data_IF_752647170141
#
_entry.id   IF_752647170141
#
_cell.length_a   1.000
_cell.length_b   1.000
_cell.length_c   1.000
_cell.angle_alpha   90.00
_cell.angle_beta   90.00
_cell.angle_gamma   90.00
#
_symmetry.space_group_name_H-M   'P 1'
#
loop_
_entity.id
_entity.type
_entity.pdbx_description
1 polymer ?
#
# COMPACT_ATOMS: atom_id res chain seq x y z
N UNK A 1 35.06 6.32 -24.73
CA UNK A 1 34.80 5.03 -24.71
C UNK A 1 34.34 4.29 -23.24
N UNK A 2 34.34 4.59 -22.32
CA UNK A 2 34.15 4.57 -21.22
C UNK A 2 32.57 4.41 -20.56
N UNK A 3 32.08 5.55 -21.00
CA UNK A 3 30.46 5.57 -21.13
C UNK A 3 29.82 4.39 -21.81
N UNK A 4 30.20 4.20 -22.82
CA UNK A 4 29.53 2.77 -23.57
C UNK A 4 29.94 1.53 -22.61
N UNK A 5 30.66 0.51 -21.80
CA UNK A 5 31.07 -0.32 -21.31
C UNK A 5 30.00 -0.53 -20.46
N UNK A 6 30.08 0.73 -19.23
CA UNK A 6 29.28 0.77 -18.47
C UNK A 6 27.81 0.25 -18.13
N UNK A 7 27.45 1.10 -19.46
CA UNK A 7 25.54 1.34 -19.77
C UNK A 7 26.07 -0.35 -20.25
N UNK A 8 26.43 -0.99 -21.49
CA UNK A 8 26.69 -2.41 -21.43
C UNK A 8 26.22 -3.69 -20.73
N UNK A 9 27.08 -3.54 -19.77
CA UNK A 9 27.35 -4.17 -18.14
C UNK A 9 25.56 -3.70 -17.34
N UNK A 10 25.07 -2.93 -17.23
CA UNK A 10 23.87 -2.22 -16.67
C UNK A 10 22.67 -2.88 -17.60
N UNK A 11 22.92 -2.68 -18.78
CA UNK A 11 21.77 -3.65 -19.81
C UNK A 11 21.94 -5.30 -19.62
N UNK A 12 23.21 -5.83 -19.68
CA UNK A 12 23.01 -6.90 -19.28
C UNK A 12 22.56 -7.41 -17.93
N UNK A 13 23.10 -6.37 -17.24
CA UNK A 13 22.63 -7.22 -15.69
C UNK A 13 20.72 -6.82 -15.55
N UNK A 14 20.35 -5.65 -16.29
CA UNK A 14 19.28 -6.00 -16.03
C UNK A 14 18.12 -6.86 -17.13
N UNK A 15 18.49 -7.64 -18.14
CA UNK A 15 18.46 -8.48 -19.21
C UNK A 15 18.74 -9.63 -18.34
N UNK A 16 20.01 -10.05 -18.13
CA UNK A 16 19.89 -11.30 -17.43
C UNK A 16 18.95 -11.49 -15.83
N UNK A 17 18.53 -10.19 -14.86
CA UNK A 17 17.20 -10.55 -14.12
C UNK A 17 15.77 -10.54 -14.74
N UNK A 18 15.49 -10.30 -16.07
CA UNK A 18 14.55 -10.61 -16.49
C UNK A 18 14.11 -11.78 -17.27
N UNK A 19 15.33 -12.72 -17.65
CA UNK A 19 15.78 -13.71 -17.99
C UNK A 19 15.70 -15.21 -16.77
N UNK A 20 16.07 -14.38 -15.55
CA UNK A 20 15.55 -15.38 -14.44
C UNK A 20 14.25 -15.87 -14.22
N UNK A 21 13.85 -14.04 -14.34
CA UNK A 21 12.27 -14.13 -13.87
C UNK A 21 11.69 -14.96 -15.18
N UNK A 22 11.61 -15.10 -16.12
CA UNK A 22 11.19 -15.49 -17.08
C UNK A 22 10.89 -17.21 -16.68
N UNK A 23 11.89 -17.72 -16.12
CA UNK A 23 11.74 -19.33 -15.75
C UNK A 23 11.68 -20.20 -16.53
N UNK A 24 11.48 -21.44 -16.30
CA UNK A 24 11.79 -22.41 -17.30
C UNK A 24 9.81 -23.33 -17.37
N UNK A 25 9.15 -22.66 -16.58
CA UNK A 25 7.49 -23.21 -16.25
C UNK A 25 6.47 -22.21 -16.30
N UNK A 26 6.50 -22.27 -17.55
CA UNK A 26 4.45 -21.51 -17.97
C UNK A 26 4.06 -22.53 -18.18
N UNK A 27 3.65 -23.84 -17.18
CA UNK A 27 3.03 -24.22 -17.28
C UNK A 27 1.28 -23.90 -17.63
N UNK A 28 0.41 -24.69 -18.57
CA UNK A 28 -1.10 -24.20 -18.71
C UNK A 28 -1.74 -23.67 -17.89
N UNK A 29 -2.26 -22.10 -17.66
CA UNK A 29 -2.76 -21.32 -16.77
C UNK A 29 -4.07 -21.72 -16.93
N UNK A 30 -4.38 -22.27 -15.69
CA UNK A 30 -6.58 -22.94 -15.51
C UNK A 30 -6.88 -21.53 -15.30
N UNK A 31 -7.88 -21.33 -16.60
CA UNK A 31 -8.60 -19.93 -16.51
C UNK A 31 -10.18 -20.88 -16.25
N UNK A 32 -11.00 -19.50 -15.44
CA UNK A 32 -12.21 -20.03 -14.84
C UNK A 32 -13.23 -18.87 -15.67
N UNK A 33 -14.02 -18.88 -15.60
CA UNK A 33 -15.37 -18.29 -16.05
C UNK A 33 -15.93 -17.48 -14.47
N UNK A 34 -16.51 -15.81 -15.19
CA UNK A 34 -17.37 -15.28 -13.95
C UNK A 34 -18.86 -15.70 -14.25
N UNK A 35 -19.70 -16.11 -12.99
CA UNK A 35 -20.76 -16.87 -13.12
C UNK A 35 -22.05 -15.67 -12.74
N UNK A 36 -21.56 -15.40 -11.58
CA UNK A 36 -22.66 -13.99 -10.71
C UNK A 36 -21.57 -12.55 -9.93
N UNK A 37 -22.57 -12.06 -10.05
CA UNK A 37 -21.74 -10.88 -9.44
C UNK A 37 -22.61 -10.01 -8.15
N UNK A 38 -22.97 -9.73 -6.94
CA UNK A 38 -23.68 -9.61 -6.16
C UNK A 38 -22.80 -8.59 -5.32
N UNK A 39 -23.38 -7.28 -5.43
CA UNK A 39 -23.36 -5.74 -5.33
C UNK A 39 -21.15 -5.91 -5.69
N UNK A 40 -20.14 -5.57 -5.20
CA UNK A 40 -18.30 -6.02 -5.37
C UNK A 40 -18.24 -6.97 -5.09
N UNK A 41 -18.97 -8.46 -4.95
CA UNK A 41 -18.40 -9.41 -4.88
C UNK A 41 -18.88 -10.03 -6.18
N UNK A 42 -17.93 -10.88 -6.62
CA UNK A 42 -17.80 -11.30 -7.96
C UNK A 42 -17.61 -13.17 -7.32
N UNK A 43 -18.40 -13.65 -8.31
CA UNK A 43 -18.47 -15.18 -8.37
C UNK A 43 -17.46 -15.78 -9.40
N UNK A 44 -16.87 -16.88 -9.15
CA UNK A 44 -16.07 -17.53 -10.78
C UNK A 44 -15.73 -19.00 -10.03
N UNK A 45 -16.01 -19.57 -11.18
CA UNK A 45 -15.97 -21.24 -11.34
C UNK A 45 -14.61 -20.85 -12.06
N UNK A 46 -14.26 -22.71 -11.73
CA UNK A 46 -13.41 -23.54 -12.89
C UNK A 46 -11.63 -23.10 -12.98
N UNK A 47 -11.97 -22.30 -11.71
CA UNK A 47 -10.12 -22.36 -11.76
C UNK A 47 -9.98 -22.73 -10.40
N UNK A 48 -8.37 -22.35 -9.76
CA UNK A 48 -8.02 -22.73 -8.16
C UNK A 48 -7.07 -21.46 -7.88
N UNK A 49 -7.28 -20.49 -6.92
CA UNK A 49 -6.55 -19.58 -6.63
C UNK A 49 -6.48 -19.63 -5.16
N UNK A 50 -5.38 -18.97 -4.32
CA UNK A 50 -5.43 -19.20 -3.21
C UNK A 50 -6.07 -17.46 -2.39
N UNK A 51 -6.35 -17.58 -1.28
CA UNK A 51 -6.78 -16.62 -0.33
C UNK A 51 -5.70 -15.72 -0.86
N UNK A 52 -6.05 -13.84 -1.01
CA UNK A 52 -5.26 -12.79 -1.11
C UNK A 52 -4.34 -13.43 -2.52
N UNK A 53 -5.37 -14.57 -3.47
CA UNK A 53 -4.26 -14.42 -4.02
C UNK A 53 -4.80 -13.44 -5.36
N UNK A 54 -3.89 -12.71 -6.25
CA UNK A 54 -4.63 -11.58 -7.61
C UNK A 54 -4.89 -12.87 -8.77
N UNK A 55 -6.23 -12.28 -8.97
CA UNK A 55 -6.86 -13.00 -10.54
C UNK A 55 -7.36 -11.32 -11.04
N UNK A 56 -7.18 -11.63 -12.76
CA UNK A 56 -6.98 -10.48 -13.64
C UNK A 56 -8.76 -11.24 -14.30
N UNK A 57 -9.59 -10.57 -13.94
CA UNK A 57 -10.69 -10.70 -14.64
C UNK A 57 -10.79 -9.80 -15.75
N UNK A 58 -11.21 -10.54 -17.32
CA UNK A 58 -11.05 -10.10 -18.63
C UNK A 58 -12.28 -10.61 -19.23
N UNK A 59 -12.60 -9.09 -19.64
CA UNK A 59 -13.89 -8.58 -20.69
C UNK A 59 -13.72 -9.16 -21.46
N UNK A 60 -15.03 -9.56 -22.31
CA UNK A 60 -14.97 -9.52 -24.03
C UNK A 60 -14.46 -8.63 -25.19
N UNK A 61 -14.84 -7.26 -24.22
CA UNK A 61 -13.83 -6.33 -24.64
C UNK A 61 -12.45 -5.82 -24.74
N UNK A 62 -11.45 -6.53 -23.59
CA UNK A 62 -10.19 -6.57 -23.24
C UNK A 62 -10.05 -5.79 -22.20
N UNK A 63 -10.95 -4.99 -21.44
CA UNK A 63 -11.07 -4.61 -20.27
C UNK A 63 -10.42 -5.84 -19.26
N UNK A 64 -9.23 -5.76 -18.63
CA UNK A 64 -8.58 -6.17 -17.43
C UNK A 64 -9.03 -5.62 -16.37
N UNK A 65 -9.60 -6.51 -15.14
CA UNK A 65 -9.87 -5.89 -13.56
C UNK A 65 -8.99 -6.87 -12.81
N UNK A 66 -8.57 -6.13 -12.35
CA UNK A 66 -7.51 -6.72 -10.82
C UNK A 66 -8.08 -7.04 -10.08
N UNK A 67 -8.52 -8.23 -9.20
CA UNK A 67 -9.48 -8.58 -8.34
C UNK A 67 -8.77 -9.49 -7.48
N UNK A 68 -8.82 -9.86 -6.18
CA UNK A 68 -8.64 -10.61 -4.99
C UNK A 68 -9.39 -11.36 -4.52
N UNK A 69 -8.77 -12.81 -4.52
CA UNK A 69 -9.70 -13.95 -3.94
C UNK A 69 -9.75 -13.42 -1.95
N UNK A 70 -11.11 -13.35 -1.99
CA UNK A 70 -11.37 -13.03 -0.87
C UNK A 70 -12.34 -14.37 0.36
N UNK A 71 -12.42 -15.28 -0.75
CA UNK A 71 -13.29 -16.21 0.12
C UNK A 71 -13.46 -17.64 -1.29
N UNK A 72 -13.68 -18.75 -1.08
CA UNK A 72 -14.21 -19.80 -1.51
C UNK A 72 -15.29 -20.57 -1.04
N UNK A 73 -16.19 -21.29 -1.99
CA UNK A 73 -16.80 -22.26 -1.90
C UNK A 73 -16.62 -23.67 -2.00
N UNK A 74 -17.65 -24.39 -2.22
CA UNK A 74 -17.25 -25.94 -2.77
C UNK A 74 -17.00 -25.64 -4.36
N UNK A 75 -17.76 -25.14 -5.38
CA UNK A 75 -16.80 -24.84 -6.64
C UNK A 75 -16.88 -23.54 -7.27
N UNK A 76 -17.00 -22.60 -6.45
CA UNK A 76 -16.94 -21.17 -6.54
C UNK A 76 -15.64 -20.33 -5.75
N UNK A 77 -14.86 -19.45 -6.41
CA UNK A 77 -14.11 -18.82 -5.70
C UNK A 77 -15.00 -16.91 -5.96
N UNK A 78 -14.61 -16.98 -4.49
CA UNK A 78 -15.54 -14.84 -4.83
C UNK A 78 -14.74 -14.52 -4.64
N UNK A 79 -14.05 -13.10 -5.40
CA UNK A 79 -13.29 -12.30 -5.44
C UNK A 79 -13.68 -11.13 -5.12
N UNK A 80 -13.24 -10.35 -5.16
CA UNK A 80 -13.56 -8.76 -5.08
C UNK A 80 -12.46 -7.33 -5.62
N UNK A 81 -12.95 -6.88 -6.68
CA UNK A 81 -12.20 -6.41 -7.59
C UNK A 81 -11.52 -4.84 -6.82
N UNK A 82 -10.04 -4.47 -7.31
CA UNK A 82 -9.06 -3.62 -6.45
C UNK A 82 -9.08 -2.41 -6.85
N UNK A 83 -10.01 -2.48 -8.17
CA UNK A 83 -10.11 -1.36 -8.79
C UNK A 83 -12.05 -0.60 -9.69
N UNK A 84 -11.76 -0.52 -10.92
CA UNK A 84 -13.25 -0.08 -11.16
C UNK A 84 -13.49 -1.26 -11.88
N UNK A 85 -14.98 -1.56 -11.77
CA UNK A 85 -15.45 -2.89 -12.47
C UNK A 85 -16.31 -2.44 -13.87
N UNK A 86 -16.27 -0.87 -14.77
CA UNK A 86 -16.73 -0.84 -15.66
C UNK A 86 -16.65 -1.79 -16.72
N UNK A 87 -17.21 -2.28 -17.48
CA UNK A 87 -17.16 -3.17 -18.47
C UNK A 87 -17.20 -4.72 -17.91
N UNK A 88 -17.03 -5.37 -16.61
CA UNK A 88 -17.83 -6.54 -16.40
C UNK A 88 -18.71 -7.18 -17.52
N UNK A 89 -18.98 -8.08 -17.41
CA UNK A 89 -19.75 -8.82 -17.91
C UNK A 89 -20.06 -10.17 -17.41
N UNK A 90 -20.83 -11.17 -17.45
CA UNK A 90 -21.41 -12.37 -17.13
C UNK A 90 -20.33 -13.15 -18.44
N UNK A 91 -19.72 -14.30 -17.55
CA UNK A 91 -19.18 -14.89 -17.83
C UNK A 91 -17.39 -14.50 -18.56
N UNK A 92 -17.34 -13.48 -18.31
CA UNK A 92 -15.84 -12.90 -18.56
C UNK A 92 -15.00 -13.73 -17.52
N UNK A 93 -13.26 -14.15 -18.27
CA UNK A 93 -12.63 -15.08 -18.58
C UNK A 93 -11.68 -14.61 -16.78
N UNK A 94 -12.03 -15.53 -15.88
CA UNK A 94 -10.76 -15.07 -15.09
C UNK A 94 -9.66 -15.81 -14.71
N UNK A 95 -8.23 -14.87 -14.67
CA UNK A 95 -7.09 -16.20 -14.55
C UNK A 95 -6.28 -15.35 -13.68
N UNK A 96 -6.23 -16.40 -12.47
CA UNK A 96 -5.08 -16.77 -11.88
C UNK A 96 -3.99 -16.06 -12.09
N UNK A 97 -3.48 -15.46 -11.36
CA UNK A 97 -2.19 -14.79 -11.57
C UNK A 97 -1.07 -15.61 -10.87
N UNK A 98 -1.33 -16.01 -10.08
CA UNK A 98 -0.22 -16.63 -9.51
C UNK A 98 0.79 -15.82 -8.36
N UNK A 99 -0.08 -14.92 -7.86
CA UNK A 99 0.62 -13.92 -7.19
C UNK A 99 -0.10 -13.54 -6.01
N UNK A 100 0.30 -12.28 -5.31
CA UNK A 100 0.13 -12.16 -3.61
C UNK A 100 0.12 -10.72 -4.06
N UNK A 101 -0.44 -9.91 -3.54
CA UNK A 101 -0.16 -8.10 -3.44
C UNK A 101 1.05 -7.88 -2.74
N UNK A 102 1.79 -7.21 -3.72
CA UNK A 102 2.95 -7.51 -2.97
C UNK A 102 3.52 -5.42 -2.74
N UNK A 103 3.64 -4.94 -1.60
CA UNK A 103 4.13 -3.47 -1.33
C UNK A 103 5.97 -3.32 -1.98
N UNK A 104 5.64 -2.20 -3.01
CA UNK A 104 6.69 -1.28 -3.18
C UNK A 104 7.59 -0.47 -1.83
N UNK A 105 8.88 -0.90 -1.16
CA UNK A 105 8.79 -0.56 -0.09
C UNK A 105 10.57 0.25 -0.59
N UNK A 106 10.78 0.56 -0.24
CA UNK A 106 12.29 1.69 0.42
C UNK A 106 12.80 3.16 0.17
N UNK A 107 13.68 3.84 0.34
CA UNK A 107 14.01 5.19 1.08
C UNK A 107 13.63 6.09 -0.67
N UNK A 108 13.96 5.50 -1.43
CA UNK A 108 13.19 6.21 -2.93
C UNK A 108 11.09 6.67 -2.69
N UNK A 109 10.93 6.23 -1.83
CA UNK A 109 9.09 6.66 -1.56
C UNK A 109 9.37 8.08 -1.04
N UNK A 110 10.50 8.30 0.30
CA UNK A 110 10.62 9.24 0.91
C UNK A 110 10.21 11.17 0.07
N UNK A 111 9.59 11.41 0.18
CA UNK A 111 9.19 12.71 -0.19
C UNK A 111 7.98 12.08 -1.46
N UNK A 112 7.33 11.47 -1.48
CA UNK A 112 6.56 10.63 -2.88
C UNK A 112 5.18 10.59 -2.44
N UNK A 113 3.93 10.67 -2.80
CA UNK A 113 2.77 10.35 -2.58
C UNK A 113 2.39 9.74 -3.58
N UNK A 114 1.58 8.20 -3.08
CA UNK A 114 1.40 7.00 -3.96
C UNK A 114 -0.08 6.59 -3.68
N UNK A 115 -0.82 5.78 -4.00
CA UNK A 115 -2.10 4.88 -3.89
C UNK A 115 -1.82 3.79 -3.37
N UNK A 116 -3.32 2.92 -2.98
CA UNK A 116 -2.85 1.80 -2.38
C UNK A 116 -2.85 1.03 -3.17
N UNK A 117 -2.14 0.95 -4.84
CA UNK A 117 -1.62 -0.34 -5.40
C UNK A 117 0.22 0.43 -5.75
N UNK A 118 0.48 1.32 -4.97
CA UNK A 118 2.00 1.81 -4.68
C UNK A 118 2.23 2.45 -6.35
N UNK A 119 0.82 3.04 -6.90
CA UNK A 119 1.36 4.04 -8.13
C UNK A 119 1.43 5.64 -7.79
N UNK A 120 2.49 5.95 -8.58
CA UNK A 120 2.31 7.45 -7.66
C UNK A 120 1.11 8.17 -8.31
N UNK A 121 0.90 9.63 -7.41
CA UNK A 121 0.17 10.25 -7.62
C UNK A 121 0.82 12.01 -7.50
N UNK A 122 1.73 12.26 -7.23
CA UNK A 122 2.84 13.27 -7.30
C UNK A 122 2.92 13.91 -8.46
N UNK A 123 2.90 13.29 -10.24
CA UNK A 123 3.36 13.47 -11.18
C UNK A 123 4.74 13.57 -11.38
N UNK A 124 5.83 13.00 -9.96
CA UNK A 124 7.09 13.13 -9.85
C UNK A 124 7.36 11.92 -11.17
N UNK A 125 6.96 11.17 -11.88
CA UNK A 125 7.43 9.72 -12.51
C UNK A 125 7.36 8.75 -12.08
N UNK A 126 7.49 7.65 -12.69
CA UNK A 126 7.22 5.67 -11.81
C UNK A 126 8.20 6.22 -10.56
N UNK A 127 7.98 5.35 -9.39
CA UNK A 127 8.81 5.29 -8.16
C UNK A 127 9.79 3.39 -9.18
N UNK A 128 10.84 3.39 -9.57
CA UNK A 128 11.93 2.06 -10.06
C UNK A 128 11.76 1.65 -8.55
N UNK A 129 11.75 0.81 -8.12
CA UNK A 129 12.15 -0.33 -7.34
C UNK A 129 11.93 -1.85 -6.93
N UNK A 130 13.43 -2.78 -7.05
CA UNK A 130 12.81 -3.90 -6.64
C UNK A 130 12.61 -4.35 -5.32
N UNK A 131 12.72 -4.02 -4.45
CA UNK A 131 12.31 -4.53 -3.24
C UNK A 131 11.37 -4.33 -3.70
N UNK A 132 10.78 -6.11 -2.72
CA UNK A 132 8.91 -6.11 -2.57
C UNK A 132 8.78 -6.39 -1.51
N UNK A 133 7.81 -6.52 -0.14
CA UNK A 133 7.31 -7.32 0.64
C UNK A 133 6.47 -7.33 0.94
N UNK A 134 5.43 -8.31 1.39
CA UNK A 134 4.16 -8.95 1.40
C UNK A 134 3.49 -7.84 1.84
N UNK A 135 2.21 -7.47 0.91
CA UNK A 135 1.24 -6.71 1.52
C UNK A 135 0.95 -6.67 2.93
N UNK A 136 0.39 -7.95 3.35
CA UNK A 136 -0.22 -7.55 4.70
C UNK A 136 1.05 -7.77 5.96
N UNK A 137 2.01 -7.69 5.59
CA UNK A 137 3.40 -7.06 6.14
C UNK A 137 3.85 -8.66 6.73
N UNK A 138 4.78 -9.01 7.70
CA UNK A 138 5.19 -10.01 8.50
C UNK A 138 4.92 -9.78 9.65
N UNK A 139 4.74 -11.01 10.08
CA UNK A 139 3.92 -11.35 11.99
C UNK A 139 5.29 -11.53 12.54
N UNK A 140 5.42 -10.09 13.43
CA UNK A 140 6.28 -10.31 14.94
C UNK A 140 6.09 -10.50 16.21
N UNK A 141 7.02 -12.12 16.19
CA UNK A 141 7.11 -12.19 17.24
C UNK A 141 6.72 -11.33 18.60
N UNK A 142 5.72 -11.31 19.62
CA UNK A 142 6.03 -10.31 20.36
C UNK A 142 6.32 -10.34 22.03
N UNK A 143 7.41 -11.24 22.28
CA UNK A 143 8.09 -11.90 22.79
C UNK A 143 9.97 -11.67 22.88
N UNK A 144 9.75 -10.86 21.08
CA UNK A 144 11.12 -10.13 20.19
C UNK A 144 10.90 -9.03 20.83
N UNK A 145 10.02 -8.04 21.12
CA UNK A 145 10.02 -7.37 20.91
C UNK A 145 10.69 -6.48 22.40
N UNK A 146 11.22 -5.30 22.52
CA UNK A 146 11.70 -4.49 23.10
C UNK A 146 10.68 -3.97 23.99
N UNK A 147 10.50 -3.73 25.29
CA UNK A 147 10.00 -2.94 26.17
C UNK A 147 10.41 -1.15 26.30
N UNK A 148 9.37 -0.32 26.03
CA UNK A 148 9.05 0.91 25.76
C UNK A 148 9.55 1.83 26.65
N UNK A 149 11.24 2.34 26.47
CA UNK A 149 11.81 2.66 27.31
C UNK A 149 12.21 4.45 27.10
N UNK A 150 12.10 4.34 26.00
CA UNK A 150 12.79 5.91 25.15
C UNK A 150 11.55 6.64 24.81
N UNK A 151 11.40 8.30 25.05
CA UNK A 151 10.43 9.05 24.36
C UNK A 151 10.62 8.98 23.43
N UNK A 152 9.65 9.17 22.60
CA UNK A 152 9.10 9.82 21.33
C UNK A 152 8.56 11.00 21.66
N UNK A 153 9.24 12.19 20.86
CA UNK A 153 8.64 13.42 20.71
C UNK A 153 8.08 13.83 20.06
N UNK A 154 6.98 14.06 20.15
CA UNK A 154 5.33 14.25 18.67
C UNK A 154 5.85 15.78 18.54
N UNK A 155 6.58 16.60 19.27
CA UNK A 155 6.49 17.89 18.72
C UNK A 155 4.88 19.31 19.48
N UNK A 156 4.44 18.11 20.26
CA UNK A 156 2.83 18.94 20.79
C UNK A 156 3.30 19.08 22.14
N UNK A 157 3.67 20.12 22.96
CA UNK A 157 3.51 20.18 24.43
C UNK A 157 2.98 19.80 25.42
N UNK A 158 1.03 19.46 24.97
CA UNK A 158 0.39 19.15 25.62
C UNK A 158 0.12 17.91 25.87
N UNK A 159 0.68 17.08 24.76
CA UNK A 159 1.12 15.43 24.45
C UNK A 159 2.44 15.18 25.39
N UNK A 160 3.56 15.74 25.12
CA UNK A 160 4.94 15.51 25.38
C UNK A 160 4.48 15.66 27.00
N UNK A 161 4.11 16.17 27.59
CA UNK A 161 4.31 16.90 29.28
C UNK A 161 3.21 15.96 29.98
N UNK A 162 1.73 16.29 29.28
CA UNK A 162 0.87 15.33 30.00
C UNK A 162 0.52 14.00 29.48
N UNK A 163 0.80 13.87 28.42
CA UNK A 163 0.08 12.41 28.03
C UNK A 163 1.62 11.45 27.22
N UNK A 164 2.34 11.54 27.49
CA UNK A 164 3.84 11.18 27.14
C UNK A 164 3.81 9.73 26.38
N UNK A 165 4.56 10.11 25.03
CA UNK A 165 4.66 8.61 24.15
C UNK A 165 6.02 8.08 24.15
N UNK A 166 5.61 7.19 24.29
CA UNK A 166 7.05 5.83 23.54
C UNK A 166 7.03 5.79 22.85
N UNK A 167 8.61 4.91 22.04
CA UNK A 167 9.01 4.78 21.04
C UNK A 167 8.29 3.09 20.86
N UNK A 168 7.54 2.57 19.73
CA UNK A 168 6.76 1.61 19.64
C UNK A 168 5.81 1.68 20.24
N UNK A 169 4.79 3.04 20.68
CA UNK A 169 3.56 2.82 21.38
C UNK A 169 2.88 2.97 20.10
N UNK A 170 1.58 2.58 20.77
CA UNK A 170 0.43 2.51 19.59
C UNK A 170 -0.96 3.35 20.57
N UNK A 171 -1.08 4.40 19.82
CA UNK A 171 -1.96 5.74 20.55
C UNK A 171 -3.45 5.70 19.22
N UNK A 172 -4.03 5.67 20.31
CA UNK A 172 -5.50 5.92 19.39
C UNK A 172 -5.82 7.57 19.32
N UNK A 173 -6.42 8.60 18.16
CA UNK A 173 -6.16 9.64 17.97
C UNK A 173 -8.12 9.82 17.83
N UNK A 174 -8.90 9.90 18.96
CA UNK A 174 -10.43 9.97 19.06
C UNK A 174 -10.62 11.28 18.49
N UNK A 175 -11.28 11.81 17.45
CA UNK A 175 -11.40 12.82 16.92
C UNK A 175 -12.71 13.26 16.27
N UNK A 176 -13.00 14.48 16.30
CA UNK A 176 -14.88 14.88 15.80
C UNK A 176 -14.17 15.71 14.37
N UNK A 177 -15.47 15.54 13.07
CA UNK A 177 -15.12 16.60 11.93
C UNK A 177 -15.05 18.33 12.73
N UNK A 178 -13.75 19.05 12.24
CA UNK A 178 -13.48 20.37 12.11
C UNK A 178 -12.60 20.20 13.70
N UNK A 179 -12.28 19.23 14.65
CA UNK A 179 -11.91 20.10 15.78
C UNK A 179 -10.17 20.32 15.30
N UNK A 180 -9.81 19.86 14.44
CA UNK A 180 -8.39 20.08 14.22
C UNK A 180 -7.72 19.06 14.20
N UNK A 181 -8.13 17.36 14.38
CA UNK A 181 -6.94 16.50 13.84
C UNK A 181 -6.03 16.64 12.41
N UNK A 182 -6.17 17.33 11.43
CA UNK A 182 -5.27 17.26 10.19
C UNK A 182 -4.31 18.21 10.99
N UNK A 183 -4.97 19.55 11.54
CA UNK A 183 -3.84 20.48 11.71
C UNK A 183 -3.05 19.75 12.97
N UNK A 184 -3.27 18.33 14.00
CA UNK A 184 -2.83 18.21 14.60
C UNK A 184 -1.57 17.09 14.13
N UNK A 185 -2.17 15.83 13.55
CA UNK A 185 -1.11 15.34 12.22
C UNK A 185 -0.08 16.00 11.90
N UNK A 186 -0.34 17.05 10.99
CA UNK A 186 0.69 18.18 10.99
C UNK A 186 1.53 18.33 11.61
N UNK A 187 1.28 19.07 12.97
CA UNK A 187 2.28 19.30 13.78
C UNK A 187 3.00 18.29 14.63
N UNK A 188 2.17 17.07 14.63
CA UNK A 188 3.33 15.96 14.74
C UNK A 188 4.30 15.50 13.94
N UNK A 189 3.68 15.30 12.26
CA UNK A 189 4.88 15.31 11.39
C UNK A 189 5.75 15.81 11.16
N UNK A 190 5.28 17.13 11.75
CA UNK A 190 6.32 18.13 11.15
C UNK A 190 7.51 18.64 12.68
N UNK A 191 7.21 18.25 13.50
CA UNK A 191 7.92 18.30 14.42
C UNK A 191 8.03 17.07 15.83
N UNK A 192 8.42 16.19 15.31
CA UNK A 192 8.46 14.75 15.78
C UNK A 192 9.90 14.98 15.62
N UNK A 193 10.71 14.19 16.49
CA UNK A 193 12.04 13.98 16.22
C UNK A 193 12.16 12.13 15.76
N UNK A 194 11.02 11.89 15.22
CA UNK A 194 11.06 10.24 14.00
C UNK A 194 11.87 10.64 13.14
N UNK A 195 12.96 9.67 12.18
CA UNK A 195 13.66 9.68 11.25
C UNK A 195 12.65 9.58 10.30
N UNK A 196 11.61 9.02 9.98
CA UNK A 196 10.65 8.37 9.16
C UNK A 196 9.16 9.04 9.68
N UNK A 197 8.45 9.47 8.52
CA UNK A 197 7.11 9.36 9.04
C UNK A 197 6.60 9.40 7.63
N UNK A 198 5.06 8.25 7.85
CA UNK A 198 4.44 7.11 6.89
C UNK A 198 2.99 7.62 7.43
N UNK A 199 2.25 8.04 6.40
CA UNK A 199 0.71 8.78 6.49
C UNK A 199 -0.13 7.90 5.23
N UNK A 200 -0.95 7.40 5.78
CA UNK A 200 -2.14 6.65 5.30
C UNK A 200 -2.96 7.29 5.46
N UNK A 201 -3.39 7.93 4.47
CA UNK A 201 -4.81 8.96 3.93
C UNK A 201 -5.90 8.06 3.58
N UNK A 202 -6.98 7.30 4.22
CA UNK A 202 -7.81 6.13 3.74
C UNK A 202 -8.88 6.68 3.77
N UNK A 203 -9.97 6.74 2.89
CA UNK A 203 -11.21 7.10 2.75
C UNK A 203 -11.38 8.78 2.65
N UNK A 204 -10.37 9.44 3.21
CA UNK A 204 -10.82 10.98 2.93
C UNK A 204 -10.90 11.38 1.30
N UNK A 205 -11.29 12.47 1.45
CA UNK A 205 -11.99 13.10 0.11
C UNK A 205 -10.25 14.12 -0.55
N UNK A 206 -10.17 13.43 -1.73
CA UNK A 206 -9.63 13.58 -2.32
C UNK A 206 -8.86 15.33 -2.54
N UNK A 207 -10.14 16.29 -2.49
CA UNK A 207 -9.82 17.87 -2.12
C UNK A 207 -8.72 17.69 -0.48
N UNK A 208 -9.75 17.07 0.51
CA UNK A 208 -8.81 17.21 1.57
C UNK A 208 -7.67 16.38 1.65
N UNK A 209 -7.26 15.02 1.01
CA UNK A 209 -5.76 14.85 0.72
C UNK A 209 -4.79 15.42 0.04
N UNK A 210 -5.16 16.29 -0.92
CA UNK A 210 -4.31 17.44 -1.57
C UNK A 210 -4.35 18.39 -0.66
N UNK A 211 -5.00 19.27 0.48
CA UNK A 211 -4.90 20.02 0.86
C UNK A 211 -3.84 19.98 2.74
N UNK A 212 -4.22 18.57 2.90
CA UNK A 212 -3.29 17.95 4.14
C UNK A 212 -1.82 17.97 3.32
N UNK A 213 -1.34 17.50 2.24
CA UNK A 213 -0.15 17.26 1.61
C UNK A 213 0.55 18.68 1.28
N UNK A 214 -0.14 19.45 0.66
CA UNK A 214 0.07 20.61 0.31
C UNK A 214 0.24 22.04 1.75
N UNK A 215 -0.79 22.06 2.10
CA UNK A 215 -0.83 23.58 3.14
C UNK A 215 -0.24 22.75 4.77
N UNK A 216 -0.61 21.20 4.92
CA UNK A 216 -0.38 21.06 6.41
C UNK A 216 1.03 20.56 6.48
N UNK A 217 1.55 19.69 5.64
CA UNK A 217 2.89 18.62 5.46
C UNK A 217 3.70 19.95 4.88
N UNK A 218 3.23 19.94 3.77
CA UNK A 218 4.13 20.80 3.07
C UNK A 218 5.54 20.78 2.54
N UNK A 219 6.65 21.10 1.81
CA UNK A 219 7.94 20.89 1.25
C UNK A 219 8.66 20.22 2.36
N UNK A 220 9.07 20.92 3.16
CA UNK A 220 10.16 20.04 4.39
C UNK A 220 9.74 19.15 4.65
N UNK A 221 8.43 18.95 5.28
CA UNK A 221 7.78 18.11 5.96
C UNK A 221 8.07 16.39 4.83
N UNK A 222 7.67 16.97 4.06
CA UNK A 222 7.31 15.96 2.86
C UNK A 222 8.89 14.95 2.58
N UNK A 223 9.96 16.08 2.54
CA UNK A 223 11.01 14.89 2.67
C UNK A 223 11.83 13.83 3.09
N UNK A 224 10.84 13.73 4.51
CA UNK A 224 11.18 12.82 5.39
C UNK A 224 9.76 11.87 5.52
N UNK A 225 8.73 12.37 4.48
CA UNK A 225 7.53 11.30 5.02
C UNK A 225 7.32 10.77 3.73
N UNK A 226 6.54 9.58 3.88
CA UNK A 226 5.83 8.88 2.71
C UNK A 226 3.98 9.25 2.91
N UNK A 227 3.55 9.38 1.73
CA UNK A 227 2.17 9.19 1.78
C UNK A 227 1.29 8.48 1.18
N UNK A 228 0.36 7.57 1.35
CA UNK A 228 -0.08 6.92 0.97
C UNK A 228 -1.14 6.87 1.09
N UNK A 229 -1.96 7.74 -0.13
CA UNK A 229 -3.69 8.51 -0.60
C UNK A 229 -4.53 7.12 -1.50
N UNK A 230 -5.36 6.85 -0.15
CA UNK A 230 -6.45 6.14 -0.65
C UNK A 230 -8.30 6.56 -0.84
N UNK A 231 -8.51 7.62 -2.16
CA UNK A 231 -9.92 8.38 -1.73
C UNK A 231 -10.76 8.09 -1.26
N UNK A 232 -12.48 7.84 -0.80
CA UNK A 232 -13.51 7.57 -0.59
C UNK A 232 -13.85 6.79 -2.11
N UNK A 233 -13.66 7.56 -3.34
CA UNK A 233 -14.29 6.63 -4.25
C UNK A 233 -13.56 5.87 -4.66
N UNK A 234 -12.61 5.06 -3.71
CA UNK A 234 -11.71 4.12 -4.31
C UNK A 234 -12.94 2.39 -3.84
N UNK A 235 -12.46 1.42 -4.22
CA UNK A 235 -13.20 0.43 -3.94
C UNK A 235 -12.55 0.10 -2.36
N UNK A 236 -13.55 -0.66 -1.87
CA UNK A 236 -13.40 -0.76 0.23
C UNK A 236 -12.12 -1.75 0.19
N UNK A 237 -11.76 -3.05 -0.75
CA UNK A 237 -10.54 -3.24 -0.96
C UNK A 237 -9.01 -2.55 -1.15
N UNK A 238 -9.40 -1.87 -2.14
CA UNK A 238 -8.21 -0.62 -2.41
C UNK A 238 -7.71 0.36 -0.83
N UNK A 239 -8.88 0.41 -0.48
CA UNK A 239 -8.92 1.40 1.07
C UNK A 239 -7.93 0.21 1.96
N UNK A 240 -8.38 -1.04 2.33
CA UNK A 240 -7.52 -1.73 3.52
C UNK A 240 -6.20 -2.07 2.93
N UNK A 241 -6.00 -2.04 1.35
CA UNK A 241 -4.63 -1.65 0.34
C UNK A 241 -3.68 -1.13 0.80
N UNK A 242 -4.59 0.32 0.98
CA UNK A 242 -3.58 1.38 1.36
C UNK A 242 -3.36 1.11 3.04
N UNK A 243 -3.99 1.14 3.53
CA UNK A 243 -3.47 0.95 5.26
C UNK A 243 -2.50 -0.02 5.38
N UNK A 244 -2.32 -1.16 4.56
CA UNK A 244 -2.07 -2.47 4.52
C UNK A 244 -0.47 -2.20 4.23
N UNK A 245 0.05 -1.24 3.32
CA UNK A 245 0.86 -0.76 2.01
C UNK A 245 1.26 0.38 3.15
N UNK A 246 1.05 1.37 4.25
CA UNK A 246 1.23 2.62 4.61
C UNK A 246 1.89 1.80 5.86
N UNK A 247 2.04 0.39 6.13
CA UNK A 247 2.08 0.05 7.69
C UNK A 247 3.33 -1.13 6.99
N UNK A 248 3.42 -2.10 5.58
CA UNK A 248 4.13 -2.26 5.13
C UNK A 248 5.74 -1.40 4.93
N UNK A 249 5.29 0.01 4.29
CA UNK A 249 6.21 0.96 4.30
C UNK A 249 7.20 1.02 5.47
N UNK A 250 6.36 1.07 6.61
CA UNK A 250 6.41 1.42 7.70
C UNK A 250 7.67 0.75 8.65
N UNK A 251 6.95 -0.87 8.32
CA UNK A 251 7.68 -2.04 8.68
C UNK A 251 9.45 -2.24 8.08
N UNK A 252 9.40 -2.01 6.72
CA UNK A 252 11.20 -1.86 6.00
C UNK A 252 11.21 -0.80 6.72
N UNK A 253 11.07 0.75 6.74
CA UNK A 253 12.01 1.34 7.46
C UNK A 253 12.46 1.10 9.35
N UNK A 254 11.40 0.41 9.84
CA UNK A 254 11.65 0.09 11.01
C UNK A 254 13.19 -1.08 11.12
N UNK A 255 12.84 -2.06 10.15
CA UNK A 255 14.03 -2.87 9.91
C UNK A 255 15.07 -2.32 9.59
N UNK A 256 15.38 -1.24 8.67
CA UNK A 256 16.61 -0.77 9.04
C UNK A 256 17.20 0.21 10.08
N UNK A 257 16.60 -0.04 11.32
CA UNK A 257 16.62 0.21 12.11
C UNK A 257 16.13 1.90 12.38
N UNK A 258 15.18 2.34 11.58
CA UNK A 258 14.81 3.51 11.49
C UNK A 258 14.29 3.88 12.57
N UNK A 259 14.05 5.37 13.71
CA UNK A 259 12.32 5.38 14.29
C UNK A 259 11.24 5.83 13.65
N UNK A 260 10.17 5.06 13.01
CA UNK A 260 8.97 5.80 12.32
C UNK A 260 7.86 6.04 13.25
N UNK A 261 7.49 7.19 12.97
CA UNK A 261 5.72 7.43 12.72
C UNK A 261 5.02 7.12 12.19
N UNK A 262 4.13 6.32 12.51
CA UNK A 262 3.32 6.33 11.30
C UNK A 262 1.47 6.79 12.18
N UNK A 263 1.15 7.15 10.76
CA UNK A 263 -0.24 8.04 11.06
C UNK A 263 -1.41 7.70 9.72
N UNK A 264 -2.33 6.90 10.59
CA UNK A 264 -3.80 6.18 10.17
C UNK A 264 -4.68 7.07 10.58
N UNK A 265 -4.46 7.98 8.86
CA UNK A 265 -5.87 8.73 9.10
C UNK A 265 -7.26 8.22 7.67
N UNK A 266 -8.02 7.70 8.18
CA UNK A 266 -8.72 6.82 9.77
C UNK A 266 -8.83 5.26 9.64
N UNK A 267 -8.63 4.78 10.86
CA UNK A 267 -9.08 3.37 11.04
C UNK A 267 -10.54 3.19 11.15
N UNK A 268 -11.17 4.34 10.91
CA UNK A 268 -12.58 4.20 10.61
C UNK A 268 -13.25 3.95 9.65
N UNK A 269 -12.15 3.84 8.34
CA UNK A 269 -12.65 4.12 7.26
C UNK A 269 -11.92 2.67 6.50
#
# INVERSE_FOLDING_TARGET
MQLGAERQQIWAERLRRYQDRLGDDRGLVVEGRLTRMVGLTLEAIGCRAVIGGQCDVVSSNGTHIESEVVGFGEDSLYLMPTGDIHGLEQGARVIPTGRVCEAVVGEHLLGRVIDGAGKPLDNLGPVHNDERRPLTGTSFNPLARTPIREPLDVGVRAINSLLSVGRGQRLGLFAGSGVGKSVLLGMMTRYTNADVTVVGLIGERGREVKEFVENILGKECMKRAVVVAVPADNPPLRRMHGAMLATSIAESFREQGKHVLLLMDSLTR
#
